data_IF_921774888387
#
_entry.id   IF_921774888387
#
_cell.length_a   1.000
_cell.length_b   1.000
_cell.length_c   1.000
_cell.angle_alpha   90.00
_cell.angle_beta   90.00
_cell.angle_gamma   90.00
#
_symmetry.space_group_name_H-M   'P 1'
#
loop_
_entity.id
_entity.type
_entity.pdbx_description
1 polymer ?
#
# COMPACT_ATOMS: atom_id res chain seq x y z
N UNK A 1 12.36 39.29 18.63
CA UNK A 1 13.47 38.78 16.99
C UNK A 1 13.09 37.37 17.06
N UNK A 2 12.13 36.78 17.38
CA UNK A 2 12.12 35.40 17.46
C UNK A 2 11.36 34.91 17.14
N UNK A 3 11.36 34.53 15.59
CA UNK A 3 10.84 33.95 14.87
C UNK A 3 11.11 33.15 13.42
N UNK A 4 12.67 32.91 12.96
CA UNK A 4 13.14 32.57 12.09
C UNK A 4 13.57 30.77 11.98
N UNK A 5 13.95 30.53 13.45
CA UNK A 5 14.05 29.36 13.44
C UNK A 5 13.18 28.20 13.15
N UNK A 6 12.27 28.53 13.72
CA UNK A 6 10.87 27.73 13.28
C UNK A 6 10.17 27.76 12.02
N UNK A 7 10.60 28.71 11.18
CA UNK A 7 10.17 28.63 9.93
C UNK A 7 11.21 28.07 9.32
N UNK A 8 12.82 27.96 9.81
CA UNK A 8 13.38 27.15 8.64
C UNK A 8 12.88 25.55 9.34
N UNK A 9 12.34 25.30 10.41
CA UNK A 9 11.87 23.90 10.95
C UNK A 9 10.96 23.60 10.02
N UNK A 10 9.90 24.06 9.73
CA UNK A 10 8.81 23.97 8.85
C UNK A 10 8.76 23.63 7.50
N UNK A 11 9.95 24.59 6.90
CA UNK A 11 10.62 24.79 6.13
C UNK A 11 10.60 23.46 4.80
N UNK A 12 11.96 22.90 6.49
CA UNK A 12 12.69 21.72 6.12
C UNK A 12 12.18 20.72 6.13
N UNK A 13 10.89 20.66 7.03
CA UNK A 13 9.64 19.55 7.05
C UNK A 13 9.05 19.41 5.82
N UNK A 14 8.34 20.32 5.40
CA UNK A 14 7.56 20.24 4.06
C UNK A 14 8.60 19.98 2.98
N UNK A 15 9.65 19.59 3.22
CA UNK A 15 10.99 18.89 1.83
C UNK A 15 11.04 17.66 1.99
N UNK A 16 10.71 17.09 3.06
CA UNK A 16 10.72 15.60 3.59
C UNK A 16 9.57 14.69 2.79
N UNK A 17 8.19 15.11 3.57
CA UNK A 17 6.82 14.95 3.29
C UNK A 17 6.69 14.93 1.97
N UNK A 18 6.45 13.78 1.33
CA UNK A 18 6.34 13.80 -0.38
C UNK A 18 4.82 14.67 0.09
N UNK A 19 4.12 15.43 -1.02
CA UNK A 19 3.12 16.41 -1.02
C UNK A 19 1.53 14.84 -1.06
N UNK A 20 2.16 14.05 -1.10
CA UNK A 20 1.11 12.92 -1.43
C UNK A 20 1.21 11.78 -0.79
N UNK A 21 1.57 11.79 0.38
CA UNK A 21 1.55 10.55 1.26
C UNK A 21 0.69 9.50 1.39
N UNK A 22 0.16 8.82 0.43
CA UNK A 22 -0.81 7.93 0.08
C UNK A 22 -0.17 6.34 0.79
N UNK A 23 -0.64 5.94 1.79
CA UNK A 23 -0.71 4.71 2.30
C UNK A 23 -0.13 3.97 1.35
N UNK A 24 1.25 2.93 1.00
CA UNK A 24 1.36 1.85 0.11
C UNK A 24 0.51 0.86 0.30
N UNK A 25 0.01 0.65 -0.69
CA UNK A 25 -1.52 -0.73 -1.25
C UNK A 25 -0.18 -2.03 -1.34
N UNK A 26 -0.86 -3.28 -0.63
CA UNK A 26 -0.06 -4.67 -0.81
C UNK A 26 -1.19 -5.98 -1.46
N UNK A 27 -1.14 -6.78 -1.60
CA UNK A 27 -1.80 -7.78 -1.86
C UNK A 27 -0.84 -8.99 -1.14
N UNK A 28 -1.40 -9.59 0.06
CA UNK A 28 -0.46 -10.63 0.71
C UNK A 28 -1.20 -12.04 0.34
N UNK A 29 -0.45 -13.19 -0.29
CA UNK A 29 -1.09 -14.42 0.00
C UNK A 29 -1.23 -15.37 0.97
N UNK A 30 -2.51 -15.17 1.48
CA UNK A 30 -3.14 -16.04 2.51
C UNK A 30 -3.02 -17.58 2.11
N UNK A 31 -3.39 -18.43 1.20
CA UNK A 31 -3.94 -19.45 1.07
C UNK A 31 -2.94 -19.99 -0.22
N UNK A 32 -2.85 -20.83 -0.66
CA UNK A 32 -2.22 -21.57 -1.88
C UNK A 32 -0.54 -21.87 -1.77
N UNK A 33 0.21 -22.17 -3.02
CA UNK A 33 1.00 -22.14 -3.00
C UNK A 33 2.34 -21.06 -2.74
N UNK A 34 1.71 -19.66 -2.64
CA UNK A 34 2.59 -18.65 -2.39
C UNK A 34 2.02 -17.97 -1.24
N UNK A 35 2.02 -18.79 -0.24
CA UNK A 35 1.52 -18.04 1.26
C UNK A 35 2.74 -17.47 1.62
N UNK A 36 2.53 -15.99 2.02
CA UNK A 36 2.83 -15.09 2.82
C UNK A 36 3.81 -14.12 1.86
N UNK A 37 3.72 -14.29 0.64
CA UNK A 37 3.96 -13.40 -0.68
C UNK A 37 3.47 -12.24 -1.22
N UNK A 38 4.13 -11.04 -0.95
CA UNK A 38 3.39 -9.85 -0.80
C UNK A 38 3.87 -9.12 -2.17
N UNK A 39 2.67 -8.73 -3.18
CA UNK A 39 2.69 -7.93 -4.08
C UNK A 39 2.35 -6.52 -3.93
N UNK A 40 3.79 -5.39 -3.85
CA UNK A 40 2.89 -4.17 -3.90
C UNK A 40 2.26 -3.93 -5.38
N UNK A 41 1.16 -2.72 -4.71
CA UNK A 41 0.07 -2.10 -5.79
C UNK A 41 0.44 -0.76 -6.24
N UNK A 42 1.07 -0.58 -7.74
CA UNK A 42 1.13 1.08 -8.06
C UNK A 42 -0.04 1.76 -8.14
N UNK A 43 -0.12 3.00 -7.98
CA UNK A 43 -1.00 3.59 -8.92
C UNK A 43 -1.47 3.18 -10.33
N UNK A 44 -2.35 2.47 -10.45
CA UNK A 44 -3.48 2.02 -12.10
C UNK A 44 -3.61 1.17 -11.56
N UNK A 45 -3.66 0.09 -13.23
CA UNK A 45 -4.08 -0.97 -13.03
C UNK A 45 -3.55 -2.13 -12.46
N UNK A 46 -3.54 -2.85 -12.00
CA UNK A 46 -2.94 -4.31 -11.72
C UNK A 46 -4.29 -5.98 -11.69
N UNK A 47 -3.55 -6.54 -13.06
CA UNK A 47 -3.94 -7.63 -13.17
C UNK A 47 -3.57 -8.92 -12.33
N UNK A 48 -4.83 -9.74 -11.73
CA UNK A 48 -4.48 -10.77 -11.11
C UNK A 48 -5.45 -12.42 -12.08
N UNK A 49 -4.43 -13.39 -12.38
CA UNK A 49 -4.93 -14.49 -12.88
C UNK A 49 -3.52 -15.29 -12.97
N UNK A 50 -4.04 -16.35 -13.64
CA UNK A 50 -2.98 -17.82 -13.75
C UNK A 50 -2.68 -17.36 -14.94
N UNK A 51 -2.68 -16.34 -15.74
CA UNK A 51 -1.57 -15.96 -16.95
C UNK A 51 -0.10 -15.50 -16.15
N UNK A 52 0.71 -15.65 -16.67
CA UNK A 52 2.10 -14.95 -16.62
C UNK A 52 2.21 -13.90 -17.41
N UNK A 53 1.31 -13.33 -17.72
CA UNK A 53 1.12 -11.94 -18.31
C UNK A 53 0.46 -11.04 -17.47
N UNK A 54 -0.19 -11.62 -16.33
CA UNK A 54 -0.53 -10.65 -15.33
C UNK A 54 0.43 -10.57 -14.29
N UNK A 55 0.09 -8.99 -14.09
CA UNK A 55 1.19 -8.62 -12.87
C UNK A 55 1.33 -9.74 -11.03
N UNK A 56 0.22 -9.63 -10.89
CA UNK A 56 -0.10 -11.10 -9.56
C UNK A 56 -0.28 -12.36 -10.19
N UNK A 57 0.62 -13.10 -11.18
CA UNK A 57 0.56 -14.53 -11.50
C UNK A 57 -0.12 -15.50 -10.12
N UNK A 58 -0.94 -16.29 -10.27
CA UNK A 58 -1.71 -17.33 -9.62
C UNK A 58 -2.05 -18.38 -9.79
N UNK A 59 -0.41 -19.33 -10.36
CA UNK A 59 -0.48 -20.43 -11.01
C UNK A 59 -1.47 -21.47 -10.71
N UNK A 60 -2.93 -21.64 -10.66
CA UNK A 60 -3.87 -22.67 -10.49
C UNK A 60 -5.02 -22.52 -11.29
N UNK A 61 -5.46 -23.71 -11.47
CA UNK A 61 -6.19 -24.32 -12.09
C UNK A 61 -8.12 -23.49 -12.35
N UNK A 62 -8.03 -23.45 -11.47
CA UNK A 62 -9.63 -22.91 -10.62
C UNK A 62 -9.57 -21.18 -11.25
N UNK A 63 -8.60 -20.58 -11.28
CA UNK A 63 -8.20 -19.44 -11.23
C UNK A 63 -8.25 -18.96 -13.32
N UNK A 64 -8.87 -18.12 -13.46
CA UNK A 64 -8.87 -17.65 -15.37
C UNK A 64 -7.97 -16.96 -15.52
N UNK A 65 -7.21 -16.72 -16.48
CA UNK A 65 -5.94 -16.42 -17.41
C UNK A 65 -5.70 -14.96 -16.73
N UNK A 66 -7.05 -14.12 -17.12
CA UNK A 66 -7.09 -12.81 -16.30
C UNK A 66 -8.84 -13.18 -15.63
N UNK A 67 -8.50 -13.03 -14.46
CA UNK A 67 -9.81 -13.55 -13.56
C UNK A 67 -10.06 -11.73 -12.99
N UNK A 68 -8.67 -11.10 -11.84
CA UNK A 68 -9.76 -9.49 -11.49
C UNK A 68 -8.48 -8.81 -11.71
N UNK A 69 -8.84 -7.21 -11.61
CA UNK A 69 -8.22 -6.44 -11.43
C UNK A 69 -8.36 -5.60 -10.55
N UNK A 70 -7.59 -4.89 -9.82
CA UNK A 70 -7.39 -3.68 -9.07
C UNK A 70 -7.02 -2.64 -9.43
N UNK A 71 -7.83 -1.72 -9.38
CA UNK A 71 -7.50 -0.13 -9.35
C UNK A 71 -6.80 0.41 -8.33
N UNK A 72 -5.61 1.22 -8.48
CA UNK A 72 -4.97 2.04 -7.47
C UNK A 72 -5.69 3.42 -8.03
N UNK A 73 -6.26 4.79 -7.96
CA UNK A 73 -6.83 5.75 -8.11
C UNK A 73 -5.49 7.10 -7.57
N UNK A 74 -5.09 7.83 -8.53
CA UNK A 74 -3.95 8.40 -8.14
C UNK A 74 -4.56 9.56 -6.90
N UNK A 75 -5.69 9.12 -6.05
CA UNK A 75 -5.53 9.43 -4.90
C UNK A 75 -5.42 8.41 -3.72
N UNK A 76 -5.05 7.06 -4.16
CA UNK A 76 -4.24 6.21 -3.23
C UNK A 76 -5.83 5.48 -2.89
N UNK A 77 -7.12 5.85 -3.46
CA UNK A 77 -8.28 4.73 -3.72
C UNK A 77 -8.18 3.22 -4.14
N UNK A 78 -8.66 2.13 -3.65
CA UNK A 78 -8.10 1.10 -4.30
C UNK A 78 -9.90 0.58 -4.59
N UNK A 79 -10.13 -0.05 -6.01
CA UNK A 79 -11.17 -0.81 -6.36
C UNK A 79 -10.59 -1.76 -7.08
N UNK A 80 -12.23 -2.73 -6.42
CA UNK A 80 -11.70 -4.19 -7.53
C UNK A 80 -12.78 -4.18 -8.19
N UNK A 81 -12.04 -5.57 -9.47
CA UNK A 81 -13.21 -5.83 -10.53
C UNK A 81 -12.99 -7.57 -10.68
N UNK A 82 -14.09 -8.20 -10.88
CA UNK A 82 -14.39 -8.74 -11.37
C UNK A 82 -13.91 -8.97 -13.25
N UNK A 83 -13.30 -9.54 -13.81
CA UNK A 83 -12.76 -9.69 -15.42
C UNK A 83 -13.92 -11.02 -15.88
N UNK A 84 -14.92 -11.23 -15.52
CA UNK A 84 -15.60 -12.16 -16.03
C UNK A 84 -14.96 -13.71 -16.43
N UNK A 85 -14.64 -14.31 -14.82
CA UNK A 85 -13.65 -15.61 -14.68
C UNK A 85 -14.84 -16.42 -14.36
N UNK A 86 -14.43 -17.42 -14.08
CA UNK A 86 -14.83 -18.65 -14.49
C UNK A 86 -15.34 -18.99 -12.90
N UNK A 87 -15.30 -18.42 -12.20
CA UNK A 87 -15.34 -19.27 -10.65
C UNK A 87 -15.86 -18.10 -9.63
N UNK A 88 -15.90 -16.97 -10.60
CA UNK A 88 -15.97 -15.47 -9.58
C UNK A 88 -14.90 -15.10 -8.43
N UNK A 89 -15.07 -14.06 -8.17
CA UNK A 89 -14.37 -13.52 -7.12
C UNK A 89 -15.46 -12.94 -5.95
N UNK A 90 -15.02 -13.29 -4.88
CA UNK A 90 -15.39 -13.25 -3.65
C UNK A 90 -14.23 -11.91 -2.76
N UNK A 91 -15.40 -10.96 -2.12
CA UNK A 91 -14.77 -9.77 -1.28
C UNK A 91 -15.39 -10.02 -0.14
N UNK A 92 -14.44 -10.57 0.98
CA UNK A 92 -15.28 -10.91 2.50
C UNK A 92 -16.40 -11.80 2.36
N UNK A 93 -16.15 -13.33 1.46
CA UNK A 93 -16.71 -14.35 1.47
C UNK A 93 -18.72 -13.77 0.55
N UNK A 94 -18.33 -12.49 0.24
CA UNK A 94 -19.51 -11.95 -0.99
C UNK A 94 -19.31 -11.84 -2.43
N UNK A 95 -19.73 -12.33 -3.12
CA UNK A 95 -19.64 -12.12 -4.70
C UNK A 95 -19.52 -11.23 -5.03
N UNK A 96 -18.60 -10.37 -5.52
CA UNK A 96 -18.54 -9.57 -6.65
C UNK A 96 -19.85 -9.50 -7.81
N UNK A 97 -20.57 -8.58 -7.40
CA UNK A 97 -21.77 -8.67 -8.26
C UNK A 97 -21.67 -7.14 -9.18
N UNK A 98 -21.28 -6.16 -8.69
CA UNK A 98 -21.20 -5.06 -9.10
C UNK A 98 -20.11 -5.01 -10.06
N UNK A 99 -20.22 -3.93 -10.88
CA UNK A 99 -18.80 -3.84 -11.99
C UNK A 99 -17.38 -3.27 -11.56
N UNK A 100 -17.69 -3.11 -10.11
CA UNK A 100 -16.20 -2.35 -9.25
C UNK A 100 -16.72 -2.56 -7.57
N UNK A 101 -15.89 -2.99 -6.78
CA UNK A 101 -16.05 -2.51 -5.40
C UNK A 101 -14.83 -2.07 -5.00
N UNK A 102 -15.08 -1.05 -4.20
CA UNK A 102 -14.08 -0.55 -3.01
C UNK A 102 -13.26 -1.27 -2.37
N UNK A 103 -12.17 -0.76 -1.74
CA UNK A 103 -11.24 -1.97 -1.01
C UNK A 103 -11.05 -1.50 0.26
N UNK A 104 -10.90 -1.72 1.20
CA UNK A 104 -10.79 -1.38 2.19
C UNK A 104 -9.39 -2.67 3.32
N UNK A 105 -8.21 -1.38 3.58
CA UNK A 105 -7.44 -2.41 4.39
C UNK A 105 -7.79 -3.55 5.17
N UNK A 106 -7.36 -4.64 5.18
CA UNK A 106 -7.68 -5.70 5.98
C UNK A 106 -8.88 -6.86 5.07
N UNK A 107 -9.12 -6.39 3.91
CA UNK A 107 -10.51 -6.90 2.96
C UNK A 107 -9.63 -8.27 2.34
N UNK A 108 -10.16 -9.36 2.60
CA UNK A 108 -10.13 -10.89 2.31
C UNK A 108 -10.87 -10.60 0.58
N UNK A 109 -9.72 -11.39 -0.16
CA UNK A 109 -9.95 -11.18 -1.50
C UNK A 109 -10.08 -12.62 -2.12
N UNK A 110 -11.11 -13.53 -2.72
CA UNK A 110 -11.23 -14.99 -2.89
C UNK A 110 -10.79 -15.21 -4.22
N UNK A 111 -10.44 -15.86 -5.06
CA UNK A 111 -10.23 -15.81 -6.47
C UNK A 111 -9.96 -17.14 -6.83
N UNK A 112 -11.04 -17.51 -7.72
CA UNK A 112 -11.07 -18.77 -8.12
C UNK A 112 -11.27 -20.20 -6.98
N UNK A 113 -12.12 -19.97 -6.33
CA UNK A 113 -12.59 -20.50 -4.95
C UNK A 113 -11.64 -21.07 -4.01
N UNK A 114 -9.89 -21.00 -4.21
CA UNK A 114 -9.14 -21.64 -3.43
C UNK A 114 -8.04 -21.24 -2.91
N UNK A 115 -7.71 -19.77 -3.76
CA UNK A 115 -6.92 -19.03 -3.09
C UNK A 115 -7.30 -17.89 -2.06
N UNK A 116 -6.76 -17.22 -1.62
CA UNK A 116 -7.57 -16.17 -0.43
C UNK A 116 -6.04 -14.98 -0.42
N UNK A 117 -6.55 -13.77 -0.56
CA UNK A 117 -5.38 -12.49 -1.01
C UNK A 117 -6.05 -11.51 0.62
N UNK A 118 -5.17 -11.15 1.11
CA UNK A 118 -5.75 -9.84 1.72
C UNK A 118 -5.11 -8.81 1.09
N UNK A 119 -6.03 -7.50 0.85
CA UNK A 119 -5.60 -5.89 0.58
C UNK A 119 -4.93 -5.58 2.27
N UNK A 120 -3.95 -4.83 1.55
CA UNK A 120 -3.43 -3.79 3.17
C UNK A 120 -2.69 -2.64 2.34
N UNK A 121 -2.96 -1.53 3.28
CA UNK A 121 -2.07 -0.47 3.20
C UNK A 121 -1.37 -0.45 4.10
N UNK A 122 -0.11 -0.32 4.11
CA UNK A 122 1.45 -0.08 4.88
C UNK A 122 1.89 1.95 4.98
N UNK A 123 1.69 2.48 5.72
CA UNK A 123 1.85 3.82 5.64
C UNK A 123 3.12 4.01 6.07
N UNK A 124 3.78 4.62 4.92
CA UNK A 124 5.14 4.95 5.35
C UNK A 124 5.40 5.88 6.44
N UNK A 125 4.68 6.45 6.73
CA UNK A 125 4.67 7.01 7.77
C UNK A 125 5.56 7.02 9.39
N UNK A 126 5.38 5.71 9.75
CA UNK A 126 6.33 5.65 11.34
C UNK A 126 7.63 5.72 10.49
N UNK A 127 8.40 5.21 9.42
CA UNK A 127 9.80 5.47 9.31
C UNK A 127 10.25 6.75 9.11
N UNK A 128 9.27 7.67 8.49
CA UNK A 128 10.13 9.24 8.33
C UNK A 128 9.48 10.14 9.42
N UNK A 129 8.39 9.52 10.35
CA UNK A 129 8.19 10.32 11.77
C UNK A 129 9.28 9.95 12.49
N UNK A 130 9.86 8.44 13.04
CA UNK A 130 10.74 8.18 13.62
C UNK A 130 12.40 8.45 13.19
N UNK A 131 12.38 8.39 11.84
CA UNK A 131 13.85 9.48 11.52
C UNK A 131 13.55 10.92 11.74
N UNK A 132 13.04 11.71 11.50
CA UNK A 132 12.76 13.44 12.08
C UNK A 132 12.67 13.33 13.61
N UNK A 133 11.48 12.77 14.40
CA UNK A 133 12.20 12.46 16.07
C UNK A 133 12.83 11.79 16.11
N UNK A 134 14.21 11.30 15.98
CA UNK A 134 15.59 10.86 15.94
C UNK A 134 16.34 11.85 15.83
N UNK A 135 15.69 12.76 14.51
CA UNK A 135 17.24 13.64 14.15
C UNK A 135 16.83 14.72 15.10
N UNK A 136 15.43 14.95 15.63
CA UNK A 136 15.02 16.19 16.50
C UNK A 136 15.87 15.94 18.43
N UNK A 137 15.39 14.98 18.16
CA UNK A 137 15.99 14.21 20.06
C UNK A 137 17.49 14.21 20.18
N UNK A 138 17.80 13.87 18.94
CA UNK A 138 19.38 13.74 19.31
C UNK A 138 20.28 15.08 19.39
N UNK A 139 19.94 16.33 18.80
CA UNK A 139 20.50 17.63 18.69
C UNK A 139 20.00 18.64 19.89
N UNK A 140 20.71 17.86 21.14
CA UNK A 140 21.27 18.85 22.39
C UNK A 140 20.18 18.69 23.18
N UNK A 141 21.03 18.44 24.81
CA UNK A 141 21.22 18.81 25.68
C UNK A 141 22.50 19.61 26.78
N UNK A 142 23.12 20.47 25.86
CA UNK A 142 24.18 20.57 27.21
C UNK A 142 25.71 20.30 26.30
N UNK A 143 26.59 21.10 25.93
CA UNK A 143 28.03 21.42 25.81
C UNK A 143 28.08 22.88 25.56
N UNK A 144 27.58 23.86 26.80
CA UNK A 144 28.04 25.16 26.90
C UNK A 144 29.42 25.24 26.44
N UNK A 145 30.10 25.61 25.58
CA UNK A 145 31.80 25.87 25.58
C UNK A 145 31.55 26.93 24.75
N UNK A 146 31.88 28.36 24.92
CA UNK A 146 32.69 29.29 24.16
C UNK A 146 33.58 29.48 23.36
N UNK A 147 33.08 29.94 21.79
CA UNK A 147 34.29 30.77 20.95
C UNK A 147 34.50 32.25 21.57
N UNK A 148 35.41 31.92 22.14
CA UNK A 148 35.96 33.23 23.14
C UNK A 148 37.10 33.90 21.67
N UNK A 149 36.30 34.96 21.05
CA UNK A 149 37.52 36.46 20.48
C UNK A 149 37.95 36.22 18.92
#
# INVERSE_FOLDING_TARGET
MSDDRYKTLIQTMQNILPEEDCAQAYLIVLSGAEIGKMHRLEPGSTSIGRSRETKVCLEHEEISRLHAEILITSSGAAYIRDCGSSNGTLLNAKPLTDAQRELTDGDKIQIGGTVILKFSYQDHLEESFQLALYNSAVRDPLTGVHNKR
#
